data_IF_474520532811
#
_entry.id   IF_474520532811
#
_cell.length_a   1.000
_cell.length_b   1.000
_cell.length_c   1.000
_cell.angle_alpha   90.00
_cell.angle_beta   90.00
_cell.angle_gamma   90.00
#
_symmetry.space_group_name_H-M   'P 1'
#
loop_
_entity.id
_entity.type
_entity.pdbx_description
1 polymer ?
#
# COMPACT_ATOMS: atom_id res chain seq x y z
N UNK A 1 -9.70 17.21 -5.41
CA UNK A 1 -10.22 18.78 -6.24
C UNK A 1 -11.79 18.50 -6.57
N UNK A 2 -11.82 17.60 -7.64
CA UNK A 2 -12.59 18.00 -8.78
C UNK A 2 -14.50 17.13 -7.98
N UNK A 3 -14.25 16.25 -7.08
CA UNK A 3 -15.35 16.07 -6.18
C UNK A 3 -15.87 17.07 -5.74
N UNK A 4 -14.85 18.45 -4.97
CA UNK A 4 -15.49 19.39 -4.10
C UNK A 4 -16.16 20.29 -5.44
N UNK A 5 -15.71 20.59 -6.29
CA UNK A 5 -16.17 21.50 -7.27
C UNK A 5 -17.11 21.05 -7.66
N UNK A 6 -17.82 20.21 -8.11
CA UNK A 6 -18.91 19.42 -8.51
C UNK A 6 -19.95 19.44 -7.37
N UNK A 7 -19.54 19.32 -6.18
CA UNK A 7 -20.81 19.52 -5.12
C UNK A 7 -20.83 20.70 -5.01
N UNK A 8 -20.23 21.90 -4.96
CA UNK A 8 -19.96 23.32 -4.80
C UNK A 8 -21.08 23.78 -6.49
N UNK A 9 -20.55 23.34 -7.16
CA UNK A 9 -21.08 23.44 -8.33
C UNK A 9 -19.90 25.31 -8.70
N UNK A 10 -18.91 25.68 -8.36
CA UNK A 10 -18.15 27.36 -8.20
C UNK A 10 -16.75 27.04 -8.30
N UNK A 11 -16.20 27.72 -8.98
CA UNK A 11 -15.20 27.85 -9.30
C UNK A 11 -13.96 27.89 -7.98
N UNK A 12 -12.95 27.73 -7.88
CA UNK A 12 -12.05 27.67 -6.71
C UNK A 12 -12.15 28.96 -6.34
N UNK A 13 -12.36 30.50 -6.69
CA UNK A 13 -11.91 31.36 -6.27
C UNK A 13 -13.34 31.90 -5.40
N UNK A 14 -14.36 30.92 -5.98
CA UNK A 14 -15.39 31.90 -4.83
C UNK A 14 -15.79 30.43 -4.01
N UNK A 15 -15.16 29.36 -3.68
CA UNK A 15 -15.05 28.39 -2.40
C UNK A 15 -14.66 28.94 -1.18
N UNK A 16 -15.70 28.75 -0.21
CA UNK A 16 -15.52 29.38 0.84
C UNK A 16 -15.47 28.32 2.42
N UNK A 17 -15.25 28.75 3.16
CA UNK A 17 -14.94 27.58 4.72
C UNK A 17 -16.73 27.02 4.93
N UNK A 18 -17.78 27.67 4.26
CA UNK A 18 -18.68 27.05 4.69
C UNK A 18 -19.59 26.54 3.67
N UNK A 19 -18.70 26.28 2.04
CA UNK A 19 -18.65 25.54 1.45
C UNK A 19 -18.38 23.85 1.24
N UNK A 20 -16.98 24.42 1.63
CA UNK A 20 -16.29 22.93 2.08
C UNK A 20 -16.69 22.33 3.42
N UNK A 21 -17.48 23.24 3.93
CA UNK A 21 -18.12 22.46 5.41
C UNK A 21 -19.53 21.50 4.96
N UNK A 22 -20.31 22.15 4.50
CA UNK A 22 -21.28 21.69 3.56
C UNK A 22 -20.86 20.13 2.61
N UNK A 23 -20.00 20.28 2.08
CA UNK A 23 -19.08 19.40 1.81
C UNK A 23 -18.57 18.02 2.46
N UNK A 24 -18.38 18.64 3.48
CA UNK A 24 -17.85 17.38 4.12
C UNK A 24 -18.89 16.85 5.25
N UNK A 25 -20.02 17.36 5.47
CA UNK A 25 -21.25 16.78 5.79
C UNK A 25 -21.80 16.34 4.56
N UNK A 26 -21.67 16.38 2.92
CA UNK A 26 -22.26 15.61 2.42
C UNK A 26 -21.63 13.74 2.46
N UNK A 27 -20.31 14.33 2.73
CA UNK A 27 -19.72 12.73 3.00
C UNK A 27 -19.85 11.75 3.80
N UNK A 28 -20.61 12.72 5.08
CA UNK A 28 -21.21 11.55 6.39
C UNK A 28 -22.19 10.88 5.58
N UNK A 29 -23.08 11.74 5.00
CA UNK A 29 -24.29 10.70 4.75
C UNK A 29 -23.94 10.14 3.66
N UNK A 30 -22.87 10.24 2.82
CA UNK A 30 -22.59 8.94 1.79
C UNK A 30 -21.67 7.83 2.69
N UNK A 31 -22.19 8.11 4.42
CA UNK A 31 -20.94 6.96 4.78
C UNK A 31 -19.78 6.71 4.85
N UNK A 32 -18.97 7.76 4.28
CA UNK A 32 -17.65 7.67 4.21
C UNK A 32 -17.02 7.51 5.47
N UNK A 33 -16.03 6.71 6.10
CA UNK A 33 -15.25 6.71 6.70
C UNK A 33 -14.53 7.97 7.59
N UNK A 34 -14.17 8.22 8.99
CA UNK A 34 -13.73 9.53 9.07
C UNK A 34 -12.11 9.71 8.49
N UNK A 35 -11.53 8.45 8.44
CA UNK A 35 -10.07 8.32 7.93
C UNK A 35 -10.42 9.36 6.67
N UNK A 36 -11.48 8.49 5.94
CA UNK A 36 -10.95 9.02 4.49
C UNK A 36 -11.67 10.63 3.91
N UNK A 37 -12.79 11.01 4.82
CA UNK A 37 -13.19 12.13 5.35
C UNK A 37 -11.69 12.77 5.80
N UNK A 38 -11.20 12.76 6.56
CA UNK A 38 -10.06 13.34 6.75
C UNK A 38 -8.87 13.25 5.75
N UNK A 39 -8.20 12.76 4.82
CA UNK A 39 -7.33 12.44 4.27
C UNK A 39 -8.12 12.98 2.72
N UNK A 40 -9.77 13.63 2.42
CA UNK A 40 -10.03 14.25 1.39
C UNK A 40 -9.61 15.60 2.11
N UNK A 41 -10.17 16.03 3.30
CA UNK A 41 -9.83 17.05 3.50
C UNK A 41 -8.33 17.74 3.63
N UNK A 42 -7.49 17.10 3.79
CA UNK A 42 -6.25 16.92 3.94
C UNK A 42 -5.88 17.50 2.48
N UNK A 43 -6.37 17.07 1.77
CA UNK A 43 -6.20 17.04 0.34
C UNK A 43 -6.54 18.65 -0.57
N UNK A 44 -7.80 18.99 0.52
CA UNK A 44 -8.22 20.20 0.09
C UNK A 44 -7.57 21.27 0.37
N UNK A 45 -6.63 21.06 1.78
CA UNK A 45 -6.03 21.85 2.73
C UNK A 45 -5.01 21.90 1.85
N UNK A 46 -3.77 20.99 1.60
CA UNK A 46 -2.66 21.51 0.66
C UNK A 46 -3.00 22.19 -0.82
N UNK A 47 -4.02 21.50 -1.47
CA UNK A 47 -4.18 22.62 -2.33
C UNK A 47 -4.51 23.75 -2.61
N UNK A 48 -5.77 24.42 -1.42
CA UNK A 48 -5.64 25.74 -1.41
C UNK A 48 -4.63 26.77 -0.81
N UNK A 49 -3.77 25.85 0.23
CA UNK A 49 -2.24 26.24 0.35
C UNK A 49 -1.61 26.80 -0.78
N UNK A 50 -1.38 25.35 -1.35
CA UNK A 50 -0.51 25.80 -2.97
C UNK A 50 -1.24 27.08 -3.52
N UNK A 51 -2.25 27.44 -3.37
CA UNK A 51 -2.81 28.30 -4.70
C UNK A 51 -3.17 29.66 -3.95
N UNK A 52 -2.64 29.59 -2.39
CA UNK A 52 -1.97 30.85 -1.61
C UNK A 52 -0.55 31.40 -2.42
N UNK A 53 0.10 29.98 -1.80
CA UNK A 53 1.20 30.31 -2.45
C UNK A 53 1.71 30.97 -3.47
N UNK A 54 1.23 29.92 -4.42
CA UNK A 54 1.61 30.72 -6.37
C UNK A 54 0.61 32.03 -6.56
N UNK A 55 0.03 32.59 -5.83
CA UNK A 55 -0.84 33.90 -6.04
C UNK A 55 -1.86 33.97 -6.97
N UNK A 56 -2.40 32.46 -6.67
CA UNK A 56 -4.76 32.08 -6.87
C UNK A 56 -4.88 32.78 -6.25
N UNK A 57 -4.84 32.51 -5.13
CA UNK A 57 -5.56 32.89 -3.99
C UNK A 57 -5.06 34.09 -3.17
N UNK A 58 -5.96 35.07 -2.50
CA UNK A 58 -5.33 35.66 -1.34
C UNK A 58 -5.20 34.92 0.03
N UNK A 59 -6.48 34.26 0.17
CA UNK A 59 -6.98 33.47 1.26
C UNK A 59 -6.95 31.92 1.17
N UNK A 60 -6.88 31.33 2.25
CA UNK A 60 -6.78 29.83 1.55
C UNK A 60 -8.37 29.61 2.74
N UNK A 61 -9.63 29.07 1.93
CA UNK A 61 -10.60 28.44 2.53
C UNK A 61 -10.47 27.85 3.76
N UNK A 62 -9.79 26.95 3.32
CA UNK A 62 -9.37 25.52 4.31
C UNK A 62 -8.85 25.73 5.11
N UNK A 63 -7.83 26.54 5.71
CA UNK A 63 -7.22 26.86 6.90
C UNK A 63 -7.54 26.14 8.01
N UNK A 64 -8.73 27.13 8.05
CA UNK A 64 -9.37 26.93 10.19
C UNK A 64 -10.75 25.49 10.39
N UNK A 65 -10.72 24.44 9.26
CA UNK A 65 -11.57 23.76 8.82
C UNK A 65 -11.06 22.66 9.59
N UNK A 66 -11.85 21.94 10.97
CA UNK A 66 -10.95 21.27 11.74
C UNK A 66 -11.23 19.85 10.84
N UNK A 67 -10.24 18.92 11.17
CA UNK A 67 -10.13 17.54 10.51
C UNK A 67 -11.10 16.90 11.58
N UNK A 68 -12.00 15.92 10.88
CA UNK A 68 -13.20 15.08 11.37
C UNK A 68 -12.16 14.42 12.94
N UNK A 69 -12.85 14.05 13.97
CA UNK A 69 -12.02 13.03 15.07
C UNK A 69 -11.91 11.57 14.06
N UNK A 70 -10.78 11.04 14.46
CA UNK A 70 -10.94 9.46 13.98
C UNK A 70 -10.52 8.78 15.18
N UNK A 71 -11.00 7.63 15.00
CA UNK A 71 -10.39 6.89 16.67
C UNK A 71 -9.81 6.06 16.03
N UNK A 72 -8.37 5.92 17.15
CA UNK A 72 -7.25 5.34 17.14
C UNK A 72 -7.50 4.22 16.90
N UNK A 73 -7.02 3.27 15.76
CA UNK A 73 -7.12 1.89 15.81
C UNK A 73 -5.99 1.29 15.76
N UNK A 74 -5.48 0.41 16.75
CA UNK A 74 -4.33 0.01 17.00
C UNK A 74 -3.64 -1.21 16.27
N UNK A 75 -2.37 -0.94 15.43
CA UNK A 75 -1.91 -1.68 14.98
C UNK A 75 -2.10 -3.24 14.60
N UNK A 76 -3.20 -3.73 13.64
CA UNK A 76 -2.98 -5.28 13.61
C UNK A 76 -1.83 -5.59 12.85
N UNK A 77 -1.34 -6.63 13.86
CA UNK A 77 0.28 -7.21 13.88
C UNK A 77 -0.05 -8.52 13.77
N UNK A 78 0.56 -9.72 12.94
CA UNK A 78 0.31 -11.00 12.62
C UNK A 78 0.57 -11.76 14.36
N UNK A 79 0.15 -12.64 15.22
CA UNK A 79 0.59 -13.10 15.91
C UNK A 79 1.44 -14.60 15.63
N UNK A 80 1.80 -15.01 16.33
CA UNK A 80 3.06 -16.59 15.94
C UNK A 80 1.68 -17.28 16.05
N UNK A 81 0.42 -17.41 16.11
CA UNK A 81 -0.24 -18.45 16.11
C UNK A 81 -1.21 -18.33 14.77
N UNK A 82 -1.14 -17.27 14.22
CA UNK A 82 -1.82 -16.42 13.14
C UNK A 82 -0.76 -16.71 11.80
N UNK A 83 0.30 -16.52 12.23
CA UNK A 83 1.42 -17.31 11.08
C UNK A 83 1.68 -18.63 10.64
N UNK A 84 1.25 -19.60 11.52
CA UNK A 84 1.31 -21.08 11.76
C UNK A 84 -0.14 -21.04 10.63
N UNK A 85 -1.11 -20.38 10.95
CA UNK A 85 -2.39 -21.10 10.36
C UNK A 85 -2.14 -20.64 8.88
N UNK A 86 -1.74 -19.73 8.62
CA UNK A 86 -1.55 -19.22 7.28
C UNK A 86 -0.90 -19.99 6.81
N UNK A 87 0.82 -20.52 7.23
CA UNK A 87 1.38 -21.25 6.47
C UNK A 87 0.92 -22.91 6.36
N UNK A 88 -0.28 -22.86 6.94
CA UNK A 88 -0.79 -24.03 6.90
C UNK A 88 -2.10 -23.95 5.62
N UNK A 89 -2.52 -22.93 5.41
CA UNK A 89 -3.60 -22.61 4.13
C UNK A 89 -3.16 -22.86 2.85
N UNK A 90 -1.47 -22.13 3.35
CA UNK A 90 -0.83 -22.50 1.69
C UNK A 90 0.14 -24.10 1.68
N UNK A 91 -0.29 -24.88 2.51
CA UNK A 91 0.42 -26.25 2.44
C UNK A 91 0.40 -26.51 1.06
N UNK A 92 1.98 -26.63 0.27
CA UNK A 92 1.77 -27.69 -1.19
C UNK A 92 1.93 -26.31 -2.23
N UNK A 93 1.21 -25.23 -1.68
CA UNK A 93 1.48 -23.87 -2.35
C UNK A 93 2.41 -23.26 -2.24
N UNK A 94 3.56 -23.86 -3.52
CA UNK A 94 5.18 -23.16 -3.46
C UNK A 94 5.12 -21.35 -3.41
N UNK A 95 4.50 -20.86 -4.41
CA UNK A 95 4.57 -19.86 -4.83
C UNK A 95 3.98 -18.59 -3.20
N UNK A 96 2.65 -19.18 -2.96
CA UNK A 96 1.77 -18.35 -1.88
C UNK A 96 2.63 -18.52 -0.27
N UNK A 97 3.83 -19.93 -0.91
CA UNK A 97 4.28 -20.30 0.80
C UNK A 97 5.84 -19.14 0.77
N UNK A 98 6.53 -18.89 -0.15
CA UNK A 98 7.28 -17.84 -0.77
C UNK A 98 7.34 -16.85 -0.34
N UNK A 99 5.82 -16.05 -0.99
CA UNK A 99 5.50 -14.79 -0.78
C UNK A 99 5.51 -14.31 0.63
N UNK A 100 4.58 -15.42 1.64
CA UNK A 100 4.59 -15.28 2.91
C UNK A 100 5.52 -15.03 3.28
N UNK A 101 6.94 -16.08 3.36
CA UNK A 101 8.04 -15.77 3.98
C UNK A 101 8.96 -14.98 3.83
N UNK A 102 9.01 -14.56 2.89
CA UNK A 102 10.09 -13.18 2.14
C UNK A 102 9.02 -12.02 2.25
N UNK A 103 7.66 -11.98 3.29
CA UNK A 103 6.99 -10.52 3.51
C UNK A 103 7.38 -11.20 5.06
N UNK A 104 6.81 -11.97 5.35
CA UNK A 104 7.37 -11.97 6.89
C UNK A 104 9.01 -11.91 8.03
N UNK A 105 9.80 -12.43 6.86
CA UNK A 105 11.18 -12.19 7.41
C UNK A 105 12.05 -10.85 7.17
N UNK A 106 11.61 -10.60 6.02
CA UNK A 106 12.29 -9.27 5.35
C UNK A 106 11.36 -8.11 5.39
N UNK A 107 10.40 -7.95 5.98
CA UNK A 107 9.37 -6.85 6.31
C UNK A 107 9.12 -5.86 4.54
N UNK A 108 9.64 -6.61 3.61
CA UNK A 108 9.22 -5.37 2.29
C UNK A 108 7.95 -5.24 2.50
N UNK A 109 7.71 -3.72 1.51
CA UNK A 109 6.30 -4.13 0.91
C UNK A 109 5.80 -4.83 -0.18
N UNK A 110 4.58 -4.63 -0.41
CA UNK A 110 4.06 -5.86 -1.59
C UNK A 110 4.31 -5.44 -2.17
N UNK A 111 4.52 -4.07 -2.76
CA UNK A 111 5.03 -3.26 -4.09
C UNK A 111 6.32 -3.59 -4.44
N UNK A 112 7.17 -3.56 -3.51
CA UNK A 112 8.75 -3.82 -3.67
C UNK A 112 8.86 -5.37 -3.61
N UNK A 113 8.18 -6.15 -3.14
CA UNK A 113 8.04 -7.83 -3.50
C UNK A 113 7.91 -8.14 -4.81
N UNK A 114 7.25 -7.08 -5.55
CA UNK A 114 6.37 -7.49 -7.24
C UNK A 114 7.72 -7.45 -7.68
N UNK A 115 8.56 -6.03 -7.55
CA UNK A 115 9.56 -5.80 -7.99
C UNK A 115 11.07 -5.99 -7.65
N UNK A 116 11.22 -7.61 -7.13
CA UNK A 116 12.49 -8.45 -6.88
C UNK A 116 12.73 -8.79 -7.80
N UNK A 117 13.89 -8.81 -8.47
CA UNK A 117 14.53 -9.89 -9.41
C UNK A 117 15.60 -10.36 -8.48
N UNK A 118 15.87 -12.04 -9.62
CA UNK A 118 16.16 -13.12 -8.74
C UNK A 118 17.63 -12.39 -8.98
N UNK A 119 18.27 -11.53 -9.51
CA UNK A 119 19.68 -10.78 -9.36
C UNK A 119 20.09 -10.16 -7.81
N UNK A 120 19.24 -9.70 -7.38
CA UNK A 120 18.57 -8.87 -6.13
C UNK A 120 19.15 -9.54 -5.05
N UNK A 121 19.01 -11.06 -5.23
CA UNK A 121 18.87 -11.87 -4.07
C UNK A 121 20.59 -12.69 -4.16
N UNK A 122 20.97 -12.10 -3.11
CA UNK A 122 22.28 -12.73 -2.50
C UNK A 122 21.93 -13.80 -1.25
N UNK A 123 22.23 -14.84 -1.57
CA UNK A 123 21.73 -16.29 -1.32
C UNK A 123 22.80 -16.63 -0.08
N UNK A 124 24.11 -16.81 -0.04
CA UNK A 124 25.32 -17.21 0.64
C UNK A 124 24.98 -15.65 2.42
N UNK A 125 24.57 -14.37 1.93
CA UNK A 125 24.08 -13.17 3.11
C UNK A 125 23.01 -13.51 3.25
N UNK A 126 21.98 -14.28 2.78
CA UNK A 126 20.66 -14.14 2.61
C UNK A 126 19.90 -12.93 2.86
N UNK A 127 20.60 -11.82 1.86
CA UNK A 127 20.01 -10.34 1.49
C UNK A 127 19.36 -10.17 0.45
N UNK A 128 18.72 -9.34 0.53
CA UNK A 128 18.09 -8.94 -0.47
C UNK A 128 17.83 -7.20 -1.39
N UNK A 129 18.79 -7.13 -2.10
CA UNK A 129 18.60 -5.60 -2.49
C UNK A 129 17.28 -4.97 -2.97
N UNK A 130 16.79 -3.45 -2.30
CA UNK A 130 15.59 -3.30 -2.71
C UNK A 130 15.95 -1.71 -3.27
N UNK A 131 15.98 -1.99 -4.90
CA UNK A 131 16.48 -0.77 -5.72
C UNK A 131 15.75 0.50 -5.08
N UNK A 132 14.18 0.48 -5.24
CA UNK A 132 12.64 1.72 -4.92
C UNK A 132 13.01 1.84 -3.70
N UNK A 133 13.78 1.92 -2.64
CA UNK A 133 13.50 2.39 -1.08
C UNK A 133 12.86 3.01 -1.60
N UNK A 134 13.11 4.20 -0.13
CA UNK A 134 12.19 5.12 0.42
C UNK A 134 13.68 6.18 -0.09
N UNK A 135 12.94 7.76 -0.89
CA UNK A 135 13.35 8.44 -1.22
C UNK A 135 14.70 7.99 -2.22
N UNK A 136 14.61 6.92 -2.94
CA UNK A 136 14.94 6.43 -3.95
C UNK A 136 16.37 5.85 -3.71
N UNK A 137 16.50 5.72 -2.42
CA UNK A 137 18.15 5.11 -2.08
C UNK A 137 17.86 3.64 -1.72
N UNK A 138 18.58 3.17 -2.36
CA UNK A 138 18.81 1.32 -1.90
C UNK A 138 18.83 0.49 -0.91
N UNK A 139 18.27 -0.02 -0.32
CA UNK A 139 18.38 -0.68 1.36
C UNK A 139 18.59 -2.17 0.60
N UNK A 140 19.07 -2.81 1.77
CA UNK A 140 19.35 -4.40 1.86
C UNK A 140 18.46 -4.53 3.04
N UNK A 141 17.95 -5.66 2.85
CA UNK A 141 17.06 -6.51 3.77
C UNK A 141 17.18 -7.57 4.06
N UNK A 142 17.31 -8.19 5.28
CA UNK A 142 17.81 -10.03 5.38
C UNK A 142 16.86 -10.41 5.79
N UNK A 143 16.95 -11.97 5.27
CA UNK A 143 15.36 -13.17 5.43
C UNK A 143 16.41 -14.45 6.08
N UNK A 144 15.39 -15.34 6.49
CA UNK A 144 15.98 -16.48 7.66
C UNK A 144 15.87 -17.93 6.39
N UNK A 145 17.18 -18.09 7.29
CA UNK A 145 16.68 -19.55 6.42
C UNK A 145 16.06 -20.42 6.44
N UNK A 146 14.54 -20.52 7.16
CA UNK A 146 13.43 -20.53 6.69
C UNK A 146 12.84 -20.34 5.24
N UNK A 147 12.91 -19.25 5.11
CA UNK A 147 12.92 -18.27 3.99
C UNK A 147 13.10 -18.92 2.82
N UNK A 148 14.86 -18.67 2.66
CA UNK A 148 15.46 -18.99 1.66
C UNK A 148 15.27 -20.79 1.13
N UNK A 149 15.10 -21.40 2.01
CA UNK A 149 14.34 -22.64 1.76
C UNK A 149 13.29 -22.67 1.06
N UNK A 150 12.25 -22.07 1.05
CA UNK A 150 10.96 -22.25 0.81
C UNK A 150 11.16 -21.23 -0.84
N UNK A 151 11.63 -20.37 -0.64
CA UNK A 151 11.84 -19.48 -1.70
C UNK A 151 12.69 -20.20 -3.07
N UNK A 152 13.68 -20.97 -2.73
CA UNK A 152 14.38 -21.81 -3.77
C UNK A 152 13.47 -23.03 -3.64
N UNK A 153 12.41 -23.65 -3.17
CA UNK A 153 11.52 -24.50 -3.32
C UNK A 153 10.84 -24.44 -4.80
N UNK A 154 10.10 -22.76 -4.48
CA UNK A 154 9.20 -22.12 -5.47
C UNK A 154 9.80 -21.53 -6.56
N UNK A 155 11.45 -21.10 -6.68
CA UNK A 155 12.30 -20.93 -8.27
C UNK A 155 12.47 -21.85 -8.36
N UNK A 156 12.53 -23.16 -8.43
CA UNK A 156 13.20 -24.81 -8.33
C UNK A 156 11.93 -25.33 -9.33
N UNK A 157 10.53 -24.71 -9.00
CA UNK A 157 9.54 -25.42 -9.65
C UNK A 157 9.38 -24.74 -10.86
N UNK A 158 9.92 -23.35 -10.87
CA UNK A 158 9.82 -22.53 -12.11
C UNK A 158 10.38 -22.87 -13.33
N UNK A 159 9.81 -23.00 -14.42
CA UNK A 159 10.15 -23.15 -16.24
C UNK A 159 9.95 -21.80 -16.80
N UNK A 160 10.88 -21.05 -16.47
CA UNK A 160 10.74 -19.64 -17.05
C UNK A 160 12.08 -18.78 -16.81
N UNK A 161 12.14 -17.68 -18.09
CA UNK A 161 13.85 -17.06 -17.58
C UNK A 161 12.97 -15.51 -17.23
N UNK A 162 12.04 -15.55 -16.83
CA UNK A 162 11.81 -13.96 -16.42
C UNK A 162 12.76 -13.57 -14.98
N UNK A 163 13.01 -11.96 -15.17
CA UNK A 163 13.86 -12.09 -13.76
C UNK A 163 13.48 -11.40 -12.70
N UNK A 164 11.82 -11.85 -12.70
CA UNK A 164 11.43 -11.39 -11.48
C UNK A 164 11.24 -12.71 -10.69
N UNK A 165 11.23 -12.46 -9.14
CA UNK A 165 10.96 -13.55 -8.27
C UNK A 165 9.26 -14.07 -8.14
N UNK A 166 8.53 -12.84 -8.16
CA UNK A 166 7.51 -13.75 -8.30
C UNK A 166 6.67 -13.22 -9.79
N UNK A 167 5.61 -14.16 -10.73
CA UNK A 167 5.36 -13.79 -11.78
C UNK A 167 4.14 -14.09 -11.74
N UNK A 168 3.53 -12.98 -12.90
CA UNK A 168 1.92 -13.56 -12.36
C UNK A 168 1.57 -14.81 -13.59
N UNK A 169 0.31 -14.94 -13.51
CA UNK A 169 0.08 -16.64 -13.56
C UNK A 169 0.10 -16.85 -15.25
N UNK A 170 -0.12 -15.63 -16.16
CA UNK A 170 0.43 -16.28 -17.36
C UNK A 170 2.02 -16.27 -17.88
N UNK A 171 3.08 -15.71 -16.70
CA UNK A 171 4.22 -16.40 -16.61
C UNK A 171 4.48 -15.03 -18.36
N UNK A 172 4.30 -13.75 -18.38
CA UNK A 172 4.60 -12.78 -19.43
C UNK A 172 5.25 -11.74 -18.09
N UNK A 173 5.30 -11.79 -16.69
CA UNK A 173 5.91 -10.42 -16.05
C UNK A 173 5.41 -10.26 -14.56
N UNK A 174 6.14 -9.99 -13.74
CA UNK A 174 5.86 -9.57 -12.58
C UNK A 174 4.38 -9.91 -12.00
N UNK A 175 4.43 -10.28 -10.84
CA UNK A 175 3.40 -10.42 -10.05
C UNK A 175 2.94 -9.26 -9.95
N UNK A 176 1.52 -8.87 -9.83
CA UNK A 176 0.59 -7.68 -9.55
C UNK A 176 0.47 -7.89 -7.76
N UNK A 177 0.30 -6.49 -7.61
CA UNK A 177 0.37 -6.14 -6.05
C UNK A 177 -1.45 -6.54 -6.12
N UNK A 178 -1.93 -7.04 -6.50
CA UNK A 178 -3.65 -7.00 -6.53
C UNK A 178 -3.64 -8.46 -6.06
N UNK A 179 -3.12 -8.80 -6.88
CA UNK A 179 -3.24 -10.58 -6.58
C UNK A 179 -2.55 -10.95 -5.69
N UNK A 180 -1.43 -10.52 -4.76
CA UNK A 180 -1.34 -11.15 -4.07
C UNK A 180 -2.74 -10.46 -2.46
N UNK A 181 -2.74 -8.98 -2.28
CA UNK A 181 -3.92 -8.67 -2.19
C UNK A 181 -5.31 -9.53 -1.61
N UNK A 182 -5.65 -10.02 -2.67
CA UNK A 182 -6.69 -11.13 -2.98
C UNK A 182 -6.54 -12.01 -2.18
N UNK A 183 -5.02 -12.79 -2.29
CA UNK A 183 -4.78 -14.08 -2.02
C UNK A 183 -4.81 -14.27 -0.26
N UNK A 184 -4.13 -12.78 0.50
CA UNK A 184 -4.19 -12.61 1.75
C UNK A 184 -5.51 -12.18 2.13
N UNK A 185 -6.71 -11.51 1.43
CA UNK A 185 -8.00 -11.11 1.78
C UNK A 185 -8.49 -12.64 2.17
N UNK A 186 -8.48 -13.61 1.15
CA UNK A 186 -8.96 -14.68 1.24
C UNK A 186 -8.98 -15.65 2.42
N UNK A 187 -7.53 -15.59 2.92
CA UNK A 187 -7.18 -16.22 4.14
C UNK A 187 -7.75 -15.62 5.25
N UNK A 188 -7.74 -14.14 5.89
CA UNK A 188 -8.77 -13.29 6.33
C UNK A 188 -10.03 -14.01 6.74
N UNK A 189 -10.87 -14.65 5.96
CA UNK A 189 -12.23 -15.21 5.50
C UNK A 189 -12.16 -17.08 6.15
N UNK A 190 -11.07 -17.55 5.93
CA UNK A 190 -10.78 -18.76 5.87
C UNK A 190 -10.61 -19.43 7.78
#
# INVERSE_FOLDING_TARGET
>A
MEQLIDFCNKSIYEIDSKDIRRWMSSLDNKAYKAVTVKTKLAGIKLFFKYCVEDGFLIKNPAINIPFPKVEDKSPIYLQKGDLLQLRQLVKGKLEERAVIEVLYASGVRIKELTEIKREDINWPERMIIIPNGKHKKERIVLFTQECAEHLKSYLNERDDELPFVFVNTSKTGSMCTRTIQKKFKYFQQA
#
